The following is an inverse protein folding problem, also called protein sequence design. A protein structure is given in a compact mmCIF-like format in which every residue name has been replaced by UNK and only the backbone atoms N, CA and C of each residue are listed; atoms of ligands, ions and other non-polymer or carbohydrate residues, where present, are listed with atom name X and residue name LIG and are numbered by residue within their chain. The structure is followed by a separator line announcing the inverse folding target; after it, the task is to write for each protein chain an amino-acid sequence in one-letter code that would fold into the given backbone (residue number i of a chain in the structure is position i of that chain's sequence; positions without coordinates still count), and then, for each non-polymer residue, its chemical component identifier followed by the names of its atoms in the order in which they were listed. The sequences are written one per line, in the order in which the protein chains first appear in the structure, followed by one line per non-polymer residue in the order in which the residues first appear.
data_IF_613698495175
#
_entry.id   IF_613698495175
#
_cell.length_a   1.000
_cell.length_b   1.000
_cell.length_c   1.000
_cell.angle_alpha   90.00
_cell.angle_beta   90.00
_cell.angle_gamma   90.00
#
_symmetry.space_group_name_H-M   'P 1'
#
loop_
_entity.id
_entity.type
_entity.pdbx_description
1 polymer ?
#
# COMPACT_ATOMS: atom_id res chain seq x y z
N UNK A 1 22.04 10.13 -11.93
CA UNK A 1 22.24 10.36 -10.37
C UNK A 1 20.80 9.28 -10.48
N UNK A 2 21.67 8.37 -10.03
CA UNK A 2 20.66 7.55 -9.01
C UNK A 2 19.75 8.08 -7.94
N UNK A 3 18.04 7.63 -8.13
CA UNK A 3 17.05 8.20 -6.90
C UNK A 3 17.22 7.46 -5.68
N UNK A 4 17.29 8.09 -4.83
CA UNK A 4 17.53 7.23 -4.26
C UNK A 4 16.26 7.06 -2.91
N UNK A 5 15.89 6.75 -2.47
CA UNK A 5 14.06 6.67 -1.29
C UNK A 5 14.59 7.88 -0.50
N UNK A 6 14.93 8.52 -0.10
CA UNK A 6 15.49 10.00 0.73
C UNK A 6 15.08 11.00 0.08
N UNK A 7 15.57 11.36 -1.22
CA UNK A 7 15.19 12.22 -2.53
C UNK A 7 13.79 11.88 -2.97
N UNK A 8 13.43 10.87 -3.45
CA UNK A 8 12.08 10.88 -3.79
C UNK A 8 11.14 9.17 -3.75
N UNK A 9 10.58 9.63 -2.34
CA UNK A 9 10.35 8.72 -1.58
C UNK A 9 8.17 8.26 -2.33
N UNK A 10 8.35 8.72 -2.99
CA UNK A 10 6.55 8.47 -3.84
C UNK A 10 6.99 9.22 -4.97
N UNK A 11 7.07 7.34 -5.42
CA UNK A 11 6.94 7.05 -7.07
C UNK A 11 6.44 7.50 -8.33
N UNK A 12 4.74 7.32 -7.53
CA UNK A 12 3.48 7.55 -8.29
C UNK A 12 3.01 8.68 -7.91
N UNK A 13 2.14 9.03 -8.92
CA UNK A 13 0.94 10.05 -9.07
C UNK A 13 -0.29 9.76 -8.02
N UNK A 14 -0.59 11.04 -7.39
CA UNK A 14 -2.07 10.67 -6.64
C UNK A 14 -3.00 10.48 -7.56
N UNK A 15 -3.32 10.72 -8.71
CA UNK A 15 -4.53 10.53 -9.98
C UNK A 15 -4.37 9.23 -10.82
N UNK A 16 -3.21 8.45 -10.15
CA UNK A 16 -2.78 7.05 -11.20
C UNK A 16 -3.04 5.82 -10.40
N UNK A 17 -3.27 4.69 -10.88
CA UNK A 17 -2.85 3.78 -10.36
C UNK A 17 -1.17 3.60 -9.64
N UNK A 18 -1.07 3.12 -8.53
CA UNK A 18 0.82 2.89 -8.11
C UNK A 18 0.95 1.44 -9.15
N UNK A 19 2.12 1.75 -9.97
CA UNK A 19 2.80 1.10 -10.81
C UNK A 19 4.04 0.85 -10.50
N UNK A 20 4.42 1.28 -9.16
CA UNK A 20 6.14 1.28 -8.76
C UNK A 20 5.94 1.15 -7.28
N UNK A 21 7.16 0.95 -6.82
CA UNK A 21 7.11 1.08 -5.49
C UNK A 21 8.63 0.86 -4.78
N UNK A 22 9.42 1.47 -4.18
CA UNK A 22 10.51 0.89 -3.44
C UNK A 22 10.41 -0.01 -2.68
N UNK A 23 11.18 -1.53 -2.98
CA UNK A 23 11.74 -2.37 -2.17
C UNK A 23 12.06 -2.18 -1.21
N UNK A 24 11.54 -2.93 -0.07
CA UNK A 24 12.15 -3.04 1.29
C UNK A 24 12.24 -4.12 1.94
N UNK A 25 13.30 -4.31 2.21
CA UNK A 25 14.43 -5.56 3.28
C UNK A 25 13.45 -6.32 4.35
N UNK A 26 13.73 -7.29 4.49
CA UNK A 26 12.61 -8.22 5.65
C UNK A 26 12.84 -7.30 7.05
N UNK A 27 13.44 -6.30 7.49
CA UNK A 27 13.48 -5.44 8.74
C UNK A 27 12.66 -4.24 8.05
N UNK A 28 12.04 -4.05 7.00
CA UNK A 28 11.43 -2.48 6.53
C UNK A 28 12.01 -1.88 6.37
N UNK A 29 13.16 -1.91 6.01
CA UNK A 29 14.18 -0.56 5.39
C UNK A 29 14.11 -0.59 3.88
N UNK A 30 14.19 0.74 3.28
CA UNK A 30 14.73 0.99 1.76
C UNK A 30 15.27 0.23 1.62
N UNK A 31 15.71 -0.62 0.17
CA UNK A 31 17.03 -0.85 -0.56
C UNK A 31 17.29 0.07 -2.07
N UNK A 32 17.03 1.20 -2.14
CA UNK A 32 17.01 2.34 -3.04
C UNK A 32 16.54 1.08 -4.17
N UNK A 33 15.99 0.25 -4.41
CA UNK A 33 15.46 -0.80 -5.46
C UNK A 33 14.29 -0.52 -6.33
N UNK A 34 13.61 0.25 -7.41
CA UNK A 34 12.15 0.29 -7.77
C UNK A 34 11.97 -1.20 -8.66
N UNK A 35 10.48 -1.30 -8.02
CA UNK A 35 10.14 -2.74 -8.24
C UNK A 35 8.79 -2.21 -9.26
N UNK A 36 8.84 -2.56 -10.43
CA UNK A 36 7.68 -2.38 -11.34
C UNK A 36 6.55 -3.16 -11.56
N UNK A 37 5.45 -2.73 -9.78
CA UNK A 37 4.03 -3.31 -9.46
C UNK A 37 4.06 -2.39 -8.52
N UNK A 38 2.63 -2.54 -8.27
CA UNK A 38 1.70 -2.19 -7.00
C UNK A 38 2.58 -3.00 -5.59
N UNK A 39 2.82 -2.33 -4.67
CA UNK A 39 2.95 -2.54 -3.51
C UNK A 39 1.45 -3.53 -2.51
N UNK A 40 1.86 -4.64 -2.48
CA UNK A 40 0.75 -5.11 -1.42
C UNK A 40 0.48 -4.60 0.19
N UNK A 41 -0.51 -4.75 0.62
CA UNK A 41 -0.79 -4.40 1.91
C UNK A 41 0.23 -5.37 2.40
N UNK A 42 1.01 -4.71 3.54
CA UNK A 42 1.39 -5.39 4.74
C UNK A 42 1.84 -4.48 5.76
N UNK A 43 1.88 -5.21 7.20
CA UNK A 43 1.75 -4.21 8.44
C UNK A 43 3.34 -4.18 9.12
N UNK A 44 4.32 -3.23 7.69
CA UNK A 44 5.55 -3.20 7.97
C UNK A 44 5.71 -2.01 8.99
N UNK A 45 6.07 -2.57 10.30
CA UNK A 45 6.68 -1.05 11.21
C UNK A 45 8.12 -0.90 10.94
N UNK A 46 8.33 0.41 9.87
CA UNK A 46 10.17 0.53 9.81
C UNK A 46 10.50 1.66 10.57
N UNK A 47 10.38 1.19 12.03
CA UNK A 47 11.37 1.70 13.25
C UNK A 47 12.71 1.19 12.63
N UNK A 48 13.35 2.28 13.26
CA UNK A 48 14.90 2.43 13.71
C UNK A 48 15.07 1.81 14.09
N UNK A 49 16.08 0.34 14.01
CA UNK A 49 16.56 -0.46 15.23
C UNK A 49 17.27 0.46 16.23
N UNK A 50 16.67 -0.35 17.96
CA UNK A 50 17.07 0.76 18.81
C UNK A 50 18.21 0.37 18.55
N UNK A 51 19.33 2.00 19.09
CA UNK A 51 20.94 2.24 19.42
C UNK A 51 20.88 1.05 20.41
N UNK A 52 22.35 0.46 19.71
CA UNK A 52 22.79 -0.33 20.84
C UNK A 52 22.81 0.00 22.33
N UNK A 53 21.69 -0.26 23.16
CA UNK A 53 21.88 0.07 24.57
C UNK A 53 22.88 -0.53 25.44
N UNK A 54 23.54 0.32 26.10
CA UNK A 54 24.52 -0.42 27.36
C UNK A 54 23.39 -0.87 28.03
N UNK A 55 23.22 -1.16 28.69
CA UNK A 55 22.26 -2.55 29.83
C UNK A 55 21.13 -2.88 28.86
N UNK A 56 21.13 -4.47 29.47
CA UNK A 56 20.39 -5.31 29.17
C UNK A 56 18.80 -4.53 30.07
N UNK A 57 17.93 -4.13 29.52
CA UNK A 57 16.68 -3.78 29.74
C UNK A 57 15.69 -5.06 29.23
N UNK A 58 15.25 -6.00 30.05
CA UNK A 58 14.15 -6.75 30.25
C UNK A 58 12.99 -6.19 29.14
N UNK A 59 13.01 -7.09 28.42
CA UNK A 59 11.64 -6.63 27.23
C UNK A 59 10.52 -6.46 28.25
N UNK A 60 9.53 -5.37 28.20
CA UNK A 60 8.41 -5.32 28.33
C UNK A 60 7.31 -5.83 27.49
N UNK A 61 6.88 -7.47 28.19
CA UNK A 61 5.74 -7.83 27.24
C UNK A 61 4.63 -7.40 27.98
N UNK A 62 3.99 -7.04 27.20
CA UNK A 62 2.69 -6.54 27.87
C UNK A 62 1.33 -7.73 27.56
N UNK A 63 1.70 -8.90 28.03
CA UNK A 63 0.51 -10.12 28.06
C UNK A 63 -0.85 -9.77 28.26
N UNK A 64 -1.26 -8.98 28.93
CA UNK A 64 -2.06 -8.36 29.65
C UNK A 64 -3.41 -7.61 28.73
N UNK A 65 -3.12 -7.15 27.64
CA UNK A 65 -4.18 -6.67 27.16
C UNK A 65 -4.79 -6.94 25.60
N UNK A 66 -4.22 -8.31 25.34
CA UNK A 66 -4.98 -9.20 24.51
C UNK A 66 -5.38 -10.69 24.86
N UNK A 67 -6.43 -10.00 24.33
CA UNK A 67 -7.76 -11.52 25.04
C UNK A 67 -7.43 -12.33 23.32
N UNK A 68 -7.44 -13.69 23.89
CA UNK A 68 -6.30 -14.95 22.47
C UNK A 68 -7.09 -14.68 21.48
N UNK A 69 -7.98 -14.12 20.59
CA UNK A 69 -8.83 -14.95 19.66
C UNK A 69 -9.12 -13.67 18.71
N UNK A 70 -8.45 -12.56 18.50
CA UNK A 70 -8.27 -11.18 17.18
C UNK A 70 -7.07 -11.01 17.34
N UNK A 71 -6.26 -11.19 16.63
CA UNK A 71 -5.17 -10.50 15.69
C UNK A 71 -5.94 -10.29 14.67
N UNK A 72 -6.41 -9.14 14.69
CA UNK A 72 -7.46 -8.29 13.49
C UNK A 72 -6.07 -7.64 12.83
N UNK A 73 -5.69 -8.88 11.60
CA UNK A 73 -4.94 -8.50 10.55
C UNK A 73 -5.90 -7.93 9.44
N UNK A 74 -6.09 -6.80 8.69
CA UNK A 74 -7.46 -6.11 8.05
C UNK A 74 -6.41 -6.80 6.35
N UNK A 75 -4.74 -7.19 6.37
CA UNK A 75 -3.97 -7.43 5.41
C UNK A 75 -4.58 -8.27 4.35
N UNK A 76 -4.99 -8.49 4.55
CA UNK A 76 -5.69 -10.03 3.26
C UNK A 76 -6.72 -9.64 2.94
N UNK A 77 -7.79 -9.20 3.55
CA UNK A 77 -9.15 -8.42 2.73
C UNK A 77 -8.21 -7.37 1.61
N UNK A 78 -7.75 -6.27 2.65
CA UNK A 78 -7.38 -4.97 1.89
C UNK A 78 -6.65 -5.61 0.41
N UNK A 79 -5.82 -6.50 0.65
CA UNK A 79 -5.27 -6.99 -0.67
C UNK A 79 -6.57 -7.64 -1.65
N UNK A 80 -7.39 -8.35 -1.21
CA UNK A 80 -8.30 -8.88 -2.46
C UNK A 80 -9.57 -7.59 -2.84
N UNK A 81 -9.71 -6.85 -1.63
CA UNK A 81 -10.43 -5.50 -2.41
C UNK A 81 -9.70 -5.11 -3.13
N UNK A 82 -8.52 -4.68 -3.35
CA UNK A 82 -7.68 -4.37 -4.39
C UNK A 82 -7.72 -4.66 -5.61
N UNK A 83 -7.78 -6.19 -5.61
CA UNK A 83 -7.63 -7.14 -7.03
C UNK A 83 -9.18 -7.11 -7.94
N UNK A 84 -10.31 -6.85 -6.96
CA UNK A 84 -11.42 -6.53 -7.09
C UNK A 84 -11.55 -5.68 -7.67
N UNK A 85 -11.27 -4.54 -7.32
CA UNK A 85 -11.44 -3.04 -8.03
C UNK A 85 -10.05 -2.86 -8.72
N UNK A 86 -9.45 -3.41 -8.98
CA UNK A 86 -8.87 -3.23 -9.89
C UNK A 86 -9.37 -4.17 -11.37
N UNK A 87 -9.72 -5.10 -10.92
CA UNK A 87 -10.81 -6.08 -12.08
C UNK A 87 -11.84 -4.96 -12.41
N UNK A 88 -12.76 -3.82 -11.65
CA UNK A 88 -13.65 -3.47 -11.96
C UNK A 88 -13.40 -2.54 -12.73
N UNK A 89 -12.43 -1.72 -12.77
CA UNK A 89 -11.42 -0.64 -13.56
C UNK A 89 -11.03 -1.13 -15.11
N UNK A 90 -11.32 -2.50 -15.01
CA UNK A 90 -10.84 -2.88 -16.23
C UNK A 90 -11.84 -3.03 -17.32
N UNK A 91 -13.02 -3.46 -16.64
CA UNK A 91 -14.36 -3.36 -17.33
C UNK A 91 -14.44 -2.38 -18.33
N UNK A 92 -14.12 -3.03 -19.87
CA UNK A 92 -14.08 -1.82 -21.30
C UNK A 92 -15.20 -1.18 -21.19
N UNK A 93 -16.88 -2.18 -20.99
CA UNK A 93 -18.35 -1.13 -21.26
C UNK A 93 -18.75 -0.90 -19.90
N UNK A 94 -18.77 0.72 -19.68
CA UNK A 94 -19.56 1.37 -18.33
C UNK A 94 -20.82 1.46 -18.10
N UNK A 95 -21.23 0.70 -18.97
CA UNK A 95 -22.81 -0.03 -18.44
C UNK A 95 -22.44 -1.38 -17.36
N UNK A 96 -21.91 -1.43 -17.34
CA UNK A 96 -21.34 -3.19 -16.28
C UNK A 96 -20.71 -2.50 -14.87
N UNK A 97 -20.36 -1.11 -15.14
CA UNK A 97 -19.71 -0.67 -13.85
C UNK A 97 -21.05 -0.28 -13.29
N UNK A 98 -22.08 -0.78 -13.08
CA UNK A 98 -23.42 -0.89 -12.09
C UNK A 98 -23.80 0.11 -11.15
N UNK A 99 -22.53 1.84 -11.80
CA UNK A 99 -23.07 2.69 -11.10
C UNK A 99 -24.12 3.56 -11.37
N UNK A 100 -24.33 4.59 -10.61
CA UNK A 100 -25.67 5.43 -11.13
C UNK A 100 -25.01 6.67 -12.69
N UNK A 101 -25.49 6.96 -13.27
CA UNK A 101 -25.57 7.57 -14.47
C UNK A 101 -24.65 9.00 -14.65
N UNK A 102 -24.90 9.55 -13.46
CA UNK A 102 -23.81 10.82 -13.07
C UNK A 102 -22.52 10.64 -12.42
N UNK A 103 -22.61 9.08 -11.58
CA UNK A 103 -20.86 8.69 -11.47
C UNK A 103 -20.06 8.20 -12.40
N UNK A 104 -21.50 7.40 -13.85
CA UNK A 104 -20.24 6.74 -14.62
C UNK A 104 -19.98 8.31 -15.69
N UNK A 105 -20.62 9.16 -15.80
CA UNK A 105 -20.10 10.38 -16.33
C UNK A 105 -18.71 10.96 -15.69
N UNK A 106 -18.86 10.94 -14.32
CA UNK A 106 -17.35 11.61 -13.43
C UNK A 106 -16.67 10.54 -13.46
N UNK A 107 -16.70 9.28 -14.08
CA UNK A 107 -15.47 8.32 -13.86
C UNK A 107 -14.91 8.14 -14.89
N UNK A 108 -15.38 8.85 -16.18
CA UNK A 108 -15.05 9.13 -18.18
C UNK A 108 -14.23 9.93 -17.52
N UNK A 109 -12.67 9.69 -18.18
CA UNK A 109 -11.65 10.88 -18.34
C UNK A 109 -12.26 11.94 -18.90
N UNK A 110 -11.94 13.17 -18.34
CA UNK A 110 -12.64 14.88 -18.86
C UNK A 110 -12.26 15.11 -19.88
N UNK A 111 -10.81 14.21 -20.44
CA UNK A 111 -10.38 14.68 -22.08
C UNK A 111 -10.78 13.93 -23.09
N UNK A 112 -12.05 13.02 -22.87
CA UNK A 112 -12.27 12.35 -23.76
C UNK A 112 -13.67 12.75 -24.77
N UNK A 113 -13.87 14.19 -24.18
CA UNK A 113 -14.61 15.20 -25.05
C UNK A 113 -13.52 16.39 -25.85
N UNK A 114 -12.96 15.46 -26.80
CA UNK A 114 -12.83 16.94 -27.96
C UNK A 114 -13.07 16.06 -29.44
#
# INVERSE_FOLDING_TARGET
MSQSFFDAPILNSPYRVPERNWELDKDGRPTDRIIERRRKSDLISAMPGAKAKVGKQASLTFDDLSTEDVDYNPTPYINELRDAVDTWRNLPNPAQWRVSPVTQRLLRPCCTYR
#
